data_IF_260348754766
#
_entry.id   IF_260348754766
#
_cell.length_a   1.000
_cell.length_b   1.000
_cell.length_c   1.000
_cell.angle_alpha   90.00
_cell.angle_beta   90.00
_cell.angle_gamma   90.00
#
_symmetry.space_group_name_H-M   'P 1'
#
loop_
_entity.id
_entity.type
_entity.pdbx_description
1 polymer ?
#
# COMPACT_ATOMS: atom_id res chain seq x y z
N UNK A 1 -9.94 -16.01 7.87
CA UNK A 1 -9.41 -15.49 7.58
C UNK A 1 -8.46 -16.12 5.90
N UNK A 2 -8.25 -15.94 4.89
CA UNK A 2 -7.61 -16.57 3.84
C UNK A 2 -5.75 -16.52 4.29
N UNK A 3 -5.41 -17.77 3.96
CA UNK A 3 -4.00 -18.10 4.47
C UNK A 3 -2.95 -16.75 3.45
N UNK A 4 -2.41 -16.27 3.76
CA UNK A 4 -1.34 -15.31 3.30
C UNK A 4 -0.31 -15.81 1.95
N UNK A 5 -0.56 -15.68 0.93
CA UNK A 5 0.88 -16.19 -0.59
C UNK A 5 1.57 -15.34 -0.74
N UNK A 6 2.62 -16.05 -1.04
CA UNK A 6 3.93 -15.09 -2.01
C UNK A 6 3.59 -15.23 -2.95
N UNK A 7 4.22 -14.32 -4.17
CA UNK A 7 4.40 -14.79 -5.53
C UNK A 7 5.43 -14.19 -5.70
N UNK A 8 6.40 -14.87 -6.43
CA UNK A 8 7.61 -14.86 -6.66
C UNK A 8 8.09 -14.69 -8.39
N UNK A 9 9.38 -13.95 -8.41
CA UNK A 9 9.38 -13.68 -9.90
C UNK A 9 8.12 -12.94 -10.70
N UNK A 10 7.38 -12.11 -10.07
CA UNK A 10 6.38 -11.02 -10.94
C UNK A 10 6.71 -10.31 -12.02
N UNK A 11 6.18 -10.43 -12.87
CA UNK A 11 5.87 -8.92 -13.09
C UNK A 11 5.72 -7.61 -12.78
N UNK A 12 6.00 -6.66 -11.79
CA UNK A 12 5.13 -5.63 -10.74
C UNK A 12 4.17 -5.12 -11.49
N UNK A 13 4.78 -4.47 -12.46
CA UNK A 13 3.31 -3.47 -12.64
C UNK A 13 2.05 -3.83 -13.31
N UNK A 14 2.68 -5.42 -14.04
CA UNK A 14 1.22 -6.03 -14.89
C UNK A 14 0.57 -6.59 -13.34
N UNK A 15 1.44 -7.26 -12.43
CA UNK A 15 0.72 -8.01 -11.23
C UNK A 15 -0.50 -6.74 -10.25
N UNK A 16 0.63 -5.81 -9.97
CA UNK A 16 -0.11 -4.53 -9.44
C UNK A 16 -1.63 -4.31 -10.05
N UNK A 17 -1.54 -4.03 -11.67
CA UNK A 17 -2.89 -3.54 -12.12
C UNK A 17 -3.60 -4.53 -12.47
N UNK A 18 -3.50 -5.85 -12.14
CA UNK A 18 -4.02 -7.10 -11.75
C UNK A 18 -4.98 -6.92 -10.90
N UNK A 19 -4.05 -6.35 -9.53
CA UNK A 19 -5.07 -6.65 -8.43
C UNK A 19 -5.82 -5.45 -8.40
N UNK A 20 -5.23 -4.07 -8.53
CA UNK A 20 -5.72 -2.82 -8.63
C UNK A 20 -7.36 -2.90 -9.12
N UNK A 21 -7.22 -3.70 -10.46
CA UNK A 21 -8.67 -4.19 -11.11
C UNK A 21 -9.42 -4.95 -10.50
N UNK A 22 -9.15 -5.05 -9.07
CA UNK A 22 -10.24 -6.10 -8.29
C UNK A 22 -10.89 -4.93 -7.15
N UNK A 23 -10.41 -3.89 -7.01
CA UNK A 23 -10.19 -3.51 -5.68
C UNK A 23 -11.11 -1.95 -6.40
N UNK A 24 -10.40 -1.34 -7.29
CA UNK A 24 -10.23 0.22 -7.38
C UNK A 24 -11.26 0.28 -7.91
N UNK A 25 -11.87 1.18 -8.41
CA UNK A 25 -13.03 1.86 -8.88
C UNK A 25 -12.68 2.99 -9.58
N UNK A 26 -12.31 4.02 -8.59
CA UNK A 26 -11.48 5.23 -8.82
C UNK A 26 -10.24 5.21 -8.56
N UNK A 27 -9.67 6.75 -8.84
CA UNK A 27 -8.37 7.07 -9.02
C UNK A 27 -6.91 5.68 -9.52
N UNK A 28 -7.69 5.36 -10.51
CA UNK A 28 -6.88 3.96 -10.87
C UNK A 28 -5.49 4.73 -11.44
N UNK A 29 -5.55 5.82 -12.09
CA UNK A 29 -4.35 6.52 -11.87
C UNK A 29 -3.50 6.94 -11.08
N UNK A 30 -3.60 6.58 -9.82
CA UNK A 30 -2.87 6.74 -8.82
C UNK A 30 -1.79 5.33 -8.63
N UNK A 31 -1.65 3.99 -9.66
CA UNK A 31 -1.04 3.24 -10.06
C UNK A 31 0.21 3.75 -10.72
N UNK A 32 0.09 4.73 -11.24
CA UNK A 32 0.42 5.66 -12.63
C UNK A 32 2.08 6.03 -11.42
N UNK A 33 1.56 6.82 -10.33
CA UNK A 33 2.26 7.37 -9.37
C UNK A 33 3.15 6.49 -8.55
N UNK A 34 2.45 5.32 -8.27
CA UNK A 34 3.15 3.86 -7.60
C UNK A 34 4.31 3.20 -8.51
N UNK A 35 3.99 3.07 -10.04
CA UNK A 35 4.83 2.78 -10.38
C UNK A 35 6.20 3.50 -10.85
N UNK A 36 6.11 4.74 -10.59
CA UNK A 36 7.50 5.86 -10.62
C UNK A 36 7.88 5.39 -9.17
N UNK A 37 7.53 5.58 -8.56
CA UNK A 37 7.62 5.10 -6.80
C UNK A 37 8.91 3.73 -7.22
N UNK A 38 8.05 2.80 -7.01
CA UNK A 38 8.90 1.55 -7.48
C UNK A 38 9.84 1.18 -8.70
N UNK A 39 9.65 2.15 -9.70
CA UNK A 39 10.55 2.64 -11.04
C UNK A 39 11.70 3.25 -9.97
N UNK A 40 11.87 4.38 -9.46
CA UNK A 40 12.64 4.97 -8.25
C UNK A 40 13.91 4.19 -7.23
N UNK A 41 12.64 3.49 -6.53
CA UNK A 41 12.74 1.92 -5.52
C UNK A 41 14.03 1.27 -6.29
N UNK A 42 13.45 0.67 -7.64
CA UNK A 42 14.48 -0.05 -8.65
C UNK A 42 15.54 0.23 -9.04
N UNK A 43 15.45 1.67 -9.33
CA UNK A 43 16.67 2.43 -9.71
C UNK A 43 18.14 2.47 -8.62
N UNK A 44 17.41 3.06 -7.53
CA UNK A 44 18.41 2.91 -6.26
C UNK A 44 19.62 1.61 -5.62
N UNK A 45 20.35 2.52 -5.56
CA UNK A 45 21.58 1.48 -5.30
C UNK A 45 21.53 1.40 -3.77
N UNK A 46 20.67 1.85 -2.86
CA UNK A 46 20.26 1.48 -1.57
C UNK A 46 19.61 -0.30 -1.81
N UNK A 47 19.59 -0.92 -0.50
CA UNK A 47 18.93 -1.57 -0.52
C UNK A 47 17.75 -1.75 0.36
N UNK A 48 17.98 -0.88 1.36
CA UNK A 48 16.51 -0.26 1.96
C UNK A 48 15.59 0.10 1.43
N UNK A 49 15.70 0.92 0.17
CA UNK A 49 14.87 1.18 -0.64
C UNK A 49 14.37 0.22 -1.40
N UNK A 50 14.79 -1.07 -1.54
CA UNK A 50 14.30 -2.11 -2.49
C UNK A 50 12.80 -3.24 -1.69
N UNK A 51 12.60 -2.37 -0.56
CA UNK A 51 11.05 -3.34 0.34
C UNK A 51 10.16 -2.08 0.01
N UNK A 52 8.90 -2.22 -0.46
CA UNK A 52 8.10 -1.28 -0.40
C UNK A 52 6.82 -1.95 0.22
N UNK A 53 5.68 -1.02 0.34
CA UNK A 53 4.55 -1.44 1.24
C UNK A 53 3.24 -0.94 0.07
N UNK A 54 2.59 -1.44 -0.34
CA UNK A 54 1.90 -1.25 -1.55
C UNK A 54 0.21 -1.39 -1.20
N UNK A 55 -0.94 -0.48 -1.09
CA UNK A 55 -2.26 -0.75 -1.15
C UNK A 55 -3.10 -0.42 -2.34
N UNK A 56 -4.38 -1.40 -2.75
CA UNK A 56 -5.19 -0.44 -2.89
C UNK A 56 -6.63 -0.66 -2.75
N UNK A 57 -7.56 0.40 -2.44
CA UNK A 57 -8.41 0.47 -2.28
C UNK A 57 -9.63 1.29 -3.03
N UNK A 58 -11.29 1.29 -2.87
CA UNK A 58 -12.04 1.50 -3.66
C UNK A 58 -11.93 2.68 -4.77
N UNK A 59 -11.02 3.90 -3.78
CA UNK A 59 -10.85 4.92 -4.69
C UNK A 59 -9.14 5.35 -4.39
N UNK A 60 -8.48 4.83 -5.39
CA UNK A 60 -6.49 4.75 -5.49
C UNK A 60 -6.24 3.56 -5.30
N UNK A 61 -4.75 3.81 -4.72
CA UNK A 61 -3.52 3.62 -4.59
C UNK A 61 -2.82 4.00 -3.84
N UNK A 62 -1.88 3.65 -3.09
CA UNK A 62 -0.41 3.73 -2.21
C UNK A 62 0.29 2.63 -2.18
N UNK A 63 1.63 3.70 -2.35
CA UNK A 63 3.20 2.84 -2.69
C UNK A 63 4.00 3.93 -1.62
N UNK A 64 4.71 2.96 -0.60
CA UNK A 64 5.39 3.59 0.31
C UNK A 64 6.79 2.40 0.61
N UNK A 65 7.76 3.03 0.79
CA UNK A 65 9.04 2.52 1.73
C UNK A 65 8.26 1.44 2.99
N UNK A 66 8.86 0.59 2.68
CA UNK A 66 8.24 -0.04 3.94
C UNK A 66 8.95 0.59 5.25
N UNK A 67 10.21 0.82 5.33
CA UNK A 67 11.00 1.54 6.27
C UNK A 67 9.92 3.15 7.06
N UNK A 68 9.40 4.03 6.14
CA UNK A 68 9.06 5.35 6.64
C UNK A 68 7.80 4.30 7.26
N UNK A 69 6.74 4.02 6.60
CA UNK A 69 5.36 2.84 7.54
C UNK A 69 5.91 3.24 9.11
N UNK A 70 7.69 2.21 9.14
CA UNK A 70 7.19 2.35 10.48
C UNK A 70 7.81 3.23 11.44
N UNK A 71 8.46 4.28 10.70
CA UNK A 71 8.58 5.66 11.67
C UNK A 71 7.04 6.39 11.92
N UNK A 72 6.76 6.97 12.83
CA UNK A 72 5.92 7.64 13.35
C UNK A 72 6.12 9.30 12.87
N UNK A 73 4.56 9.48 13.04
CA UNK A 73 4.48 10.79 11.90
C UNK A 73 4.87 11.33 11.00
N UNK A 74 5.65 10.48 10.53
CA UNK A 74 5.82 10.21 8.92
C UNK A 74 4.76 10.78 7.52
N UNK A 75 4.54 10.89 6.90
CA UNK A 75 3.37 10.96 6.12
C UNK A 75 2.99 9.73 5.69
N UNK A 76 3.79 8.30 5.08
CA UNK A 76 3.89 7.00 4.96
C UNK A 76 3.30 6.34 6.02
N UNK A 77 3.69 6.75 7.24
CA UNK A 77 3.16 6.21 8.60
C UNK A 77 1.73 6.17 8.38
N UNK A 78 1.33 7.57 9.17
CA UNK A 78 -0.20 8.33 9.02
C UNK A 78 -1.33 8.18 8.02
N UNK A 79 -0.56 7.77 6.56
CA UNK A 79 -1.53 7.60 5.27
C UNK A 79 -1.89 5.88 5.93
N UNK A 80 -0.54 5.18 6.16
CA UNK A 80 -1.01 3.59 6.13
C UNK A 80 -2.05 3.44 7.77
N UNK A 81 -1.83 4.35 8.49
CA UNK A 81 -2.77 4.03 9.66
C UNK A 81 -4.17 4.78 9.26
N UNK A 82 -4.32 5.83 8.44
CA UNK A 82 -5.63 6.67 8.13
C UNK A 82 -6.70 5.64 7.92
N UNK A 83 -6.08 4.86 6.71
CA UNK A 83 -7.41 3.69 6.01
C UNK A 83 -7.82 3.40 7.09
N UNK A 84 -7.12 2.67 7.81
CA UNK A 84 -7.47 1.82 8.62
C UNK A 84 -8.45 2.04 9.90
N UNK A 85 -7.89 3.34 10.55
CA UNK A 85 -9.04 4.46 11.62
C UNK A 85 -9.85 4.89 10.86
N UNK A 86 -10.02 5.78 10.11
CA UNK A 86 -11.07 6.54 9.70
C UNK A 86 -11.94 6.03 8.39
N UNK A 87 -11.50 5.09 7.49
CA UNK A 87 -12.23 4.30 6.73
C UNK A 87 -13.05 3.10 6.83
N UNK A 88 -13.91 2.74 6.45
CA UNK A 88 -14.39 1.62 6.24
C UNK A 88 -13.97 0.51 4.89
N UNK A 89 -13.24 1.09 4.44
CA UNK A 89 -12.52 0.56 2.62
C UNK A 89 -12.12 -0.68 2.96
N UNK A 90 -12.43 -1.40 1.78
CA UNK A 90 -11.68 -2.85 1.71
C UNK A 90 -10.48 -2.50 0.94
N UNK A 91 -9.27 -2.98 2.01
CA UNK A 91 -7.78 -2.65 1.95
C UNK A 91 -7.03 -4.00 0.94
N UNK A 92 -6.80 -4.21 0.03
CA UNK A 92 -5.79 -5.40 0.08
C UNK A 92 -4.20 -4.55 -0.20
N UNK A 93 -3.93 -5.11 0.72
CA UNK A 93 -2.57 -4.56 1.17
C UNK A 93 -1.20 -5.79 0.78
N UNK A 94 0.32 -5.50 0.21
CA UNK A 94 1.11 -6.22 -0.29
C UNK A 94 2.27 -5.65 0.26
N UNK A 95 3.40 -6.32 0.47
CA UNK A 95 4.82 -5.91 0.22
C UNK A 95 5.26 -6.21 -0.65
N UNK A 96 5.92 -6.00 -0.97
CA UNK A 96 6.84 -5.30 -2.93
C UNK A 96 8.17 -5.81 -2.40
N UNK A 97 8.91 -7.10 -2.82
CA UNK A 97 10.40 -6.86 -2.61
C UNK A 97 11.10 -7.10 -3.86
N UNK A 98 11.78 -6.13 -4.54
CA UNK A 98 12.13 -5.89 -6.15
C UNK A 98 13.44 -6.74 -6.01
N UNK A 99 13.36 -7.26 -6.66
CA UNK A 99 14.61 -8.75 -7.47
C UNK A 99 15.19 -7.81 -8.45
N UNK A 100 14.88 -7.36 -9.52
CA UNK A 100 15.51 -6.60 -9.91
C UNK A 100 14.96 -5.70 -11.83
N UNK A 101 15.83 -5.94 -12.57
CA UNK A 101 14.87 -5.81 -14.49
C UNK A 101 15.46 -7.00 -15.15
N UNK A 102 13.93 -7.57 -15.82
CA UNK A 102 14.20 -8.35 -16.70
C UNK A 102 13.41 -8.34 -18.00
N UNK A 103 14.38 -7.57 -19.09
CA UNK A 103 13.79 -8.02 -20.40
C UNK A 103 12.79 -6.55 -20.40
N UNK A 104 13.19 -5.64 -20.15
CA UNK A 104 13.17 -4.17 -19.48
C UNK A 104 11.88 -4.03 -18.77
N UNK A 105 11.39 -5.50 -17.75
CA UNK A 105 9.96 -5.26 -17.18
C UNK A 105 11.03 -5.39 -15.36
N UNK A 106 10.11 -4.43 -14.16
CA UNK A 106 10.91 -4.74 -13.04
C UNK A 106 10.37 -5.95 -12.76
N UNK A 107 10.75 -6.46 -11.92
CA UNK A 107 10.95 -7.73 -11.31
C UNK A 107 10.89 -8.12 -10.41
N UNK A 108 10.41 -8.88 -9.11
CA UNK A 108 10.07 -8.56 -7.70
C UNK A 108 9.19 -9.66 -7.40
N UNK A 109 8.89 -9.84 -5.81
CA UNK A 109 8.30 -10.38 -4.98
C UNK A 109 6.83 -9.88 -4.41
N UNK A 110 5.92 -10.61 -4.36
CA UNK A 110 4.63 -9.74 -4.06
C UNK A 110 4.39 -10.99 -2.57
N UNK A 111 3.86 -10.39 -1.48
CA UNK A 111 3.61 -11.21 -0.13
C UNK A 111 2.07 -10.50 -0.11
N UNK A 112 1.29 -10.89 -0.18
CA UNK A 112 -0.20 -10.81 0.80
C UNK A 112 -0.02 -10.26 2.07
N UNK A 113 -0.11 -9.28 2.60
CA UNK A 113 -0.90 -8.74 4.31
C UNK A 113 -2.06 -8.72 4.03
N UNK A 114 -2.58 -9.07 5.73
CA UNK A 114 -3.47 -8.70 6.09
C UNK A 114 -3.36 -7.55 6.50
N UNK A 115 -4.21 -6.39 6.22
CA UNK A 115 -3.84 -4.75 6.26
C UNK A 115 -4.37 -4.60 7.70
N UNK A 116 -5.52 -5.12 8.04
CA UNK A 116 -5.37 -4.81 9.58
C UNK A 116 -4.55 -5.46 10.84
N UNK A 117 -4.12 -6.71 10.64
CA UNK A 117 -3.00 -7.55 11.33
C UNK A 117 -1.45 -6.47 11.35
N UNK A 118 -1.59 -6.03 10.21
CA UNK A 118 -0.08 -5.37 9.80
C UNK A 118 -0.24 -3.86 10.57
N UNK A 119 -1.53 -2.97 10.26
CA UNK A 119 -1.53 -1.88 11.03
C UNK A 119 -1.92 -2.07 12.14
N UNK A 120 -1.69 -3.24 13.36
CA UNK A 120 -1.61 -3.40 14.44
C UNK A 120 -0.48 -3.20 14.86
N UNK A 121 0.55 -3.62 13.99
CA UNK A 121 1.75 -4.39 13.58
C UNK A 121 2.63 -3.09 13.70
N UNK A 122 1.92 -2.29 12.81
CA UNK A 122 2.89 -0.51 12.75
C UNK A 122 2.84 0.00 13.89
N UNK A 123 1.34 0.41 14.45
CA UNK A 123 1.44 0.97 15.56
C UNK A 123 2.00 0.39 17.05
N UNK A 124 2.17 -1.09 17.01
CA UNK A 124 2.57 -1.59 17.78
C UNK A 124 4.48 -1.39 17.96
N UNK A 125 4.71 -0.74 16.70
CA UNK A 125 6.39 -1.05 16.34
C UNK A 125 6.55 0.23 16.12
N UNK A 126 5.98 0.99 16.19
CA UNK A 126 6.16 2.28 15.16
C UNK A 126 7.44 2.62 16.60
N UNK A 127 8.61 3.74 15.38
CA UNK A 127 9.46 4.04 15.83
C UNK A 127 9.52 5.78 15.73
N UNK A 128 9.90 6.24 17.14
CA UNK A 128 10.00 7.99 16.78
C UNK A 128 11.01 8.46 15.45
N UNK A 129 10.70 9.38 14.24
CA UNK A 129 12.00 9.67 13.67
C UNK A 129 12.77 10.66 14.85
N UNK A 130 13.74 11.20 14.84
CA UNK A 130 14.56 11.67 15.54
C UNK A 130 15.02 12.92 14.98
N UNK A 131 15.86 12.54 13.68
CA UNK A 131 16.46 13.86 12.41
C UNK A 131 15.59 13.62 10.85
N UNK A 132 15.82 14.49 10.36
CA UNK A 132 15.74 14.21 9.00
C UNK A 132 16.80 14.98 7.87
N UNK A 133 17.28 13.52 7.23
CA UNK A 133 18.16 13.94 6.28
C UNK A 133 17.23 14.74 5.04
N UNK A 134 17.94 15.90 4.82
CA UNK A 134 18.02 16.48 3.23
C UNK A 134 18.91 16.18 2.36
N UNK A 135 18.54 15.36 1.46
CA UNK A 135 19.78 14.91 0.13
C UNK A 135 19.20 16.21 -0.90
N UNK A 136 20.78 16.88 -1.25
CA UNK A 136 21.03 17.52 -2.23
C UNK A 136 21.52 17.02 -3.34
N UNK A 137 22.06 17.31 -4.60
CA UNK A 137 22.68 17.06 -5.88
C UNK A 137 24.59 17.36 -5.34
N UNK A 138 24.86 18.01 -4.23
CA UNK A 138 26.01 17.98 -4.33
C UNK A 138 26.70 17.72 -2.56
N UNK A 139 25.34 17.04 -1.51
CA UNK A 139 25.46 16.63 -0.86
C UNK A 139 24.51 16.71 0.17
N UNK A 140 24.27 16.72 1.36
CA UNK A 140 23.23 16.55 2.63
C UNK A 140 23.07 17.53 3.91
N UNK A 141 22.06 17.38 4.18
CA UNK A 141 21.92 18.25 5.90
C UNK A 141 21.58 17.69 6.61
N UNK A 142 21.47 17.18 8.17
CA UNK A 142 20.75 16.86 9.02
C UNK A 142 20.01 18.01 9.87
N UNK A 143 18.56 17.72 10.53
CA UNK A 143 17.58 18.72 10.77
C UNK A 143 17.03 18.02 11.77
N UNK A 144 16.61 18.25 12.94
CA UNK A 144 15.57 17.53 14.02
C UNK A 144 14.22 17.26 13.20
N UNK A 145 13.68 15.92 13.22
CA UNK A 145 12.25 15.57 13.13
C UNK A 145 11.43 16.80 13.43
N UNK A 146 10.61 17.25 12.26
CA UNK A 146 9.37 18.19 12.89
C UNK A 146 9.88 19.78 12.62
N UNK A 147 11.04 19.85 12.13
CA UNK A 147 11.27 21.04 11.77
C UNK A 147 11.29 20.95 10.45
N UNK A 148 10.51 22.27 10.06
CA UNK A 148 10.04 22.64 8.57
C UNK A 148 10.85 23.36 7.85
N UNK A 149 10.74 22.30 6.41
CA UNK A 149 11.84 22.46 5.15
C UNK A 149 10.94 22.45 3.86
N UNK A 150 11.49 23.29 2.91
CA UNK A 150 10.87 23.25 2.06
C UNK A 150 12.11 22.50 0.51
N UNK A 151 11.63 22.27 -0.24
CA UNK A 151 12.65 22.02 -1.68
C UNK A 151 12.76 22.71 -2.22
N UNK A 152 13.63 23.65 -1.70
CA UNK A 152 14.51 25.04 -2.29
C UNK A 152 15.65 24.73 -2.15
N UNK A 153 16.13 24.81 -3.45
CA UNK A 153 17.55 24.51 -3.90
C UNK A 153 18.86 25.41 -2.87
N UNK A 154 19.90 24.39 -2.37
CA UNK A 154 20.51 25.32 -1.25
C UNK A 154 21.99 25.44 -2.39
N UNK A 155 22.15 27.04 -2.09
CA UNK A 155 23.09 27.69 -3.02
C UNK A 155 24.84 26.77 -2.75
N UNK A 156 24.88 26.27 -2.19
CA UNK A 156 26.29 25.51 -1.81
C UNK A 156 26.26 23.57 -2.39
N UNK A 157 24.92 23.00 -1.84
CA UNK A 157 24.74 21.68 -1.98
C UNK A 157 23.80 21.70 -3.35
N UNK A 158 23.22 22.68 -4.28
CA UNK A 158 22.52 22.36 -5.46
C UNK A 158 21.12 22.06 -5.21
N UNK A 159 20.62 21.44 -5.95
CA UNK A 159 18.97 21.13 -6.52
C UNK A 159 18.56 20.10 -4.69
N UNK A 160 17.45 20.22 -4.24
CA UNK A 160 16.91 19.74 -3.51
C UNK A 160 16.65 18.40 -4.36
N UNK A 161 16.93 17.14 -3.82
CA UNK A 161 16.62 15.39 -4.42
C UNK A 161 15.67 14.93 -4.00
N UNK A 162 15.66 14.85 -2.52
CA UNK A 162 14.53 13.83 -1.94
C UNK A 162 15.37 14.67 -0.32
N UNK A 163 14.20 13.59 0.87
CA UNK A 163 14.43 13.50 2.26
C UNK A 163 14.20 11.95 2.54
N UNK A 164 14.88 12.17 3.67
CA UNK A 164 14.87 10.78 4.30
C UNK A 164 14.74 10.83 5.19
N UNK A 165 13.22 10.32 6.97
CA UNK A 165 13.22 10.01 8.17
C UNK A 165 14.08 9.54 8.57
N UNK A 166 15.36 9.65 10.22
CA UNK A 166 16.15 8.71 10.68
C UNK A 166 15.33 8.70 11.69
N UNK A 167 15.13 7.15 11.84
CA UNK A 167 14.68 6.88 13.29
C UNK A 167 15.78 6.85 14.62
N UNK A 168 15.08 7.53 16.16
CA UNK A 168 15.97 7.70 17.13
C UNK A 168 16.41 6.32 17.25
N UNK A 169 16.58 4.77 17.03
CA UNK A 169 16.86 3.92 16.90
C UNK A 169 17.41 3.16 15.64
N UNK A 170 18.32 3.57 14.77
CA UNK A 170 18.64 2.81 13.31
C UNK A 170 18.60 0.89 13.84
N UNK A 171 18.83 0.45 14.78
CA UNK A 171 19.59 -0.29 14.89
C UNK A 171 17.94 -1.44 15.29
N UNK A 172 17.24 -1.05 15.92
CA UNK A 172 15.79 -1.00 16.08
C UNK A 172 15.19 -1.24 15.17
N UNK A 173 15.09 -0.10 14.36
CA UNK A 173 14.16 -0.21 12.58
C UNK A 173 15.01 -1.51 12.05
N UNK A 174 16.99 -1.09 11.55
CA UNK A 174 16.80 -2.72 10.74
C UNK A 174 16.37 -4.05 11.40
N UNK A 175 16.07 -4.34 12.90
CA UNK A 175 16.04 -5.27 13.32
C UNK A 175 14.45 -5.96 12.68
N UNK A 176 13.71 -4.56 13.08
CA UNK A 176 12.18 -4.87 12.84
C UNK A 176 12.09 -4.93 11.52
N UNK A 177 12.48 -4.72 10.78
CA UNK A 177 12.58 -5.12 8.74
C UNK A 177 13.41 -6.41 8.59
N UNK A 178 14.25 -6.68 9.57
CA UNK A 178 14.71 -8.05 9.45
C UNK A 178 13.34 -8.94 9.69
N UNK A 179 12.70 -9.04 11.01
CA UNK A 179 11.52 -9.71 11.47
C UNK A 179 10.60 -9.58 10.55
N UNK A 180 9.92 -8.67 10.01
CA UNK A 180 9.43 -8.36 8.70
C UNK A 180 9.58 -9.14 7.64
N UNK A 181 10.73 -9.05 7.00
CA UNK A 181 11.27 -10.33 5.92
C UNK A 181 11.50 -11.54 6.22
N UNK A 182 11.57 -11.91 7.48
CA UNK A 182 12.12 -13.16 7.50
C UNK A 182 9.95 -14.02 7.81
N UNK A 183 9.33 -12.99 8.26
CA UNK A 183 7.97 -13.09 8.33
C UNK A 183 7.46 -13.42 7.23
N UNK A 184 7.71 -12.44 6.28
CA UNK A 184 6.51 -13.03 4.85
C UNK A 184 7.62 -14.19 3.84
N UNK A 185 9.03 -14.40 4.09
CA UNK A 185 9.70 -15.80 3.43
C UNK A 185 8.86 -16.58 4.03
N UNK A 186 8.63 -17.33 5.43
CA UNK A 186 7.71 -18.05 5.55
C UNK A 186 6.25 -18.31 4.93
N UNK A 187 5.83 -17.29 3.94
CA UNK A 187 4.69 -17.56 3.35
C UNK A 187 4.78 -18.23 2.19
N UNK A 188 3.41 -19.46 2.03
CA UNK A 188 3.13 -20.41 0.84
C UNK A 188 3.31 -19.59 -0.21
N UNK A 189 3.69 -20.10 -0.93
CA UNK A 189 3.64 -19.95 -2.65
C UNK A 189 2.33 -19.94 -3.01
N UNK A 190 1.79 -19.29 -4.02
CA UNK A 190 0.70 -19.39 -4.49
C UNK A 190 0.48 -18.90 -5.77
N UNK A 191 -0.58 -19.38 -6.67
CA UNK A 191 -0.81 -19.12 -7.77
C UNK A 191 -1.19 -17.56 -7.43
N UNK A 192 -0.79 -17.14 -8.47
CA UNK A 192 -1.42 -15.63 -9.03
C UNK A 192 -2.29 -15.59 -9.68
N UNK A 193 -3.04 -16.41 -10.81
CA UNK A 193 -4.04 -16.46 -11.58
C UNK A 193 -5.32 -16.79 -10.39
N UNK A 194 -5.12 -18.02 -9.26
CA UNK A 194 -6.18 -18.42 -8.61
C UNK A 194 -6.43 -17.06 -7.66
N UNK A 195 -5.03 -16.65 -7.16
CA UNK A 195 -5.67 -15.74 -6.55
C UNK A 195 -6.28 -13.93 -6.93
N UNK A 196 -5.73 -13.95 -8.30
CA UNK A 196 -6.86 -12.59 -8.94
C UNK A 196 -8.22 -13.29 -9.13
N UNK A 197 -9.01 -14.61 -9.43
CA UNK A 197 -9.81 -14.85 -9.41
C UNK A 197 -10.83 -14.97 -8.05
N UNK A 198 -9.77 -15.46 -7.12
CA UNK A 198 -10.14 -15.52 -5.33
C UNK A 198 -10.71 -13.87 -5.07
N UNK A 199 -9.53 -12.73 -5.66
CA UNK A 199 -9.97 -11.57 -5.09
C UNK A 199 -11.55 -11.12 -5.81
N UNK A 200 -11.53 -11.20 -7.51
CA UNK A 200 -12.92 -11.13 -8.63
C UNK A 200 -14.18 -11.77 -7.52
N UNK A 201 -14.10 -13.27 -6.99
CA UNK A 201 -15.29 -13.89 -6.55
C UNK A 201 -14.81 -12.74 -4.71
N UNK A 202 -14.53 -12.40 -4.55
CA UNK A 202 -14.38 -11.85 -3.31
C UNK A 202 -15.08 -10.17 -3.12
N UNK A 203 -14.85 -9.90 -4.31
CA UNK A 203 -15.52 -8.33 -4.49
C UNK A 203 -17.04 -8.69 -4.60
N UNK A 204 -17.42 -9.40 -5.77
CA UNK A 204 -19.00 -9.69 -6.19
C UNK A 204 -19.48 -9.87 -4.66
N UNK A 205 -18.90 -11.33 -3.66
CA UNK A 205 -19.80 -11.60 -2.79
C UNK A 205 -19.99 -10.36 -1.32
N UNK A 206 -18.78 -9.37 -1.42
CA UNK A 206 -18.89 -8.59 -0.68
C UNK A 206 -19.75 -7.88 -1.22
N UNK A 207 -20.19 -7.54 -2.37
CA UNK A 207 -21.14 -6.45 -2.53
C UNK A 207 -22.42 -7.27 -2.59
N UNK A 208 -22.44 -8.66 -3.07
CA UNK A 208 -23.63 -9.23 -2.43
C UNK A 208 -24.42 -8.69 -1.01
N UNK A 209 -23.44 -9.50 -0.45
CA UNK A 209 -23.62 -8.84 1.55
C UNK A 209 -24.27 -7.69 1.81
N UNK A 210 -23.35 -6.48 0.80
CA UNK A 210 -23.85 -5.37 1.06
C UNK A 210 -25.33 -5.17 0.87
N UNK A 211 -26.00 -5.44 -0.38
CA UNK A 211 -27.08 -5.59 -0.90
C UNK A 211 -27.87 -6.05 0.01
N UNK A 212 -27.47 -7.42 0.51
CA UNK A 212 -28.68 -7.88 1.36
C UNK A 212 -28.76 -7.23 2.45
N UNK A 213 -27.64 -6.62 3.54
CA UNK A 213 -27.59 -5.70 4.95
C UNK A 213 -28.36 -4.64 4.22
N UNK A 214 -28.39 -4.02 3.56
CA UNK A 214 -28.90 -2.35 2.91
C UNK A 214 -30.47 -2.99 3.05
N UNK A 215 -30.69 -4.02 2.27
CA UNK A 215 -32.40 -4.46 2.13
C UNK A 215 -32.69 -4.74 3.33
N UNK A 216 -31.98 -5.42 4.52
CA UNK A 216 -32.59 -5.65 5.61
C UNK A 216 -32.90 -4.64 6.33
N UNK A 217 -31.83 -3.24 6.00
CA UNK A 217 -32.54 -2.10 7.04
C UNK A 217 -33.91 -1.72 6.80
N UNK A 218 -34.57 -1.98 5.83
CA UNK A 218 -35.67 -1.65 5.69
C UNK A 218 -36.91 -2.74 6.28
N UNK A 219 -38.04 -2.19 6.85
CA UNK A 219 -38.71 -3.45 7.68
C UNK A 219 -39.89 -3.47 6.49
N UNK A 220 -40.16 -2.23 5.40
CA UNK A 220 -41.47 -2.75 4.36
C UNK A 220 -40.53 -2.43 3.18
N UNK A 221 -41.27 -2.55 2.11
CA UNK A 221 -40.50 -2.08 0.65
C UNK A 221 -40.23 -0.54 0.40
N UNK A 222 -39.21 -0.47 -0.39
CA UNK A 222 -38.57 0.90 -0.17
C UNK A 222 -38.72 1.75 -1.68
N UNK A 223 -39.39 0.66 -2.41
CA UNK A 223 -39.48 1.13 -3.72
C UNK A 223 -40.85 2.70 -3.63
N UNK A 224 -40.97 2.81 -4.64
CA UNK A 224 -41.89 3.98 -4.71
C UNK A 224 -43.56 3.52 -4.57
N UNK A 225 -43.78 2.64 -5.52
CA UNK A 225 -45.16 2.05 -5.18
C UNK A 225 -45.37 0.83 -4.20
N UNK A 226 -43.95 0.59 -2.83
CA UNK A 226 -44.06 0.19 -2.01
C UNK A 226 -44.95 -1.89 -2.16
N UNK A 227 -44.15 -2.07 -3.10
CA UNK A 227 -44.34 -3.22 -3.80
C UNK A 227 -43.12 -4.46 -3.71
N UNK A 228 -41.65 -3.56 -3.63
CA UNK A 228 -40.31 -4.43 -3.23
C UNK A 228 -39.59 -3.23 -2.46
N UNK A 229 -38.57 -4.70 -2.60
CA UNK A 229 -36.73 -4.06 -1.89
C UNK A 229 -36.18 -3.35 -2.79
N UNK A 230 -35.26 -2.55 -2.58
CA UNK A 230 -34.06 -1.66 -3.13
C UNK A 230 -32.87 -1.51 -2.81
N UNK A 231 -32.22 -1.79 -3.56
CA UNK A 231 -30.58 -1.28 -2.33
C UNK A 231 -29.77 -1.45 -4.44
N UNK A 232 -28.98 0.24 -3.57
CA UNK A 232 -28.11 0.69 -4.83
C UNK A 232 -27.06 -0.48 -4.76
N UNK A 233 -26.29 -0.40 -6.05
CA UNK A 233 -25.41 -0.84 -6.42
C UNK A 233 -23.81 -0.19 -5.61
N UNK A 234 -23.41 -0.54 -5.07
CA UNK A 234 -21.95 0.39 -4.76
C UNK A 234 -21.20 1.27 -6.00
N UNK A 235 -21.03 2.26 -5.99
CA UNK A 235 -20.07 2.90 -7.31
C UNK A 235 -18.70 2.31 -7.80
N UNK A 236 -18.48 2.13 -6.59
CA UNK A 236 -16.90 1.45 -7.40
C UNK A 236 -17.09 -0.08 -7.60
N UNK A 237 -18.23 -0.86 -7.18
CA UNK A 237 -18.21 -2.33 -7.92
C UNK A 237 -19.14 -2.09 -9.13
N UNK A 238 -19.60 -0.83 -9.17
CA UNK A 238 -20.33 -0.58 -11.01
C UNK A 238 -19.08 -0.23 -11.82
N UNK A 239 -18.46 0.13 -11.48
CA UNK A 239 -16.89 0.31 -12.19
C UNK A 239 -16.02 -0.57 -12.67
N UNK A 240 -16.21 -1.87 -11.87
CA UNK A 240 -15.40 -2.70 -11.59
C UNK A 240 -16.40 -3.82 -12.59
N UNK A 241 -17.50 -3.97 -12.31
CA UNK A 241 -18.20 -5.14 -12.45
C UNK A 241 -18.56 -5.55 -14.33
N UNK A 242 -17.72 -4.58 -14.80
CA UNK A 242 -18.00 -4.68 -16.73
C UNK A 242 -16.77 -6.11 -17.08
#
# INVERSE_FOLDING_TARGET
MPEQSKFENMDLFASLEAIMKQNTGFYQSDLDIDKEIIAKAAASPHREDKTLLWFCRPSGTHCFRERDVFLKDTAPHNTWRFYMEQTSDRVLAYAIELTGKERGKIKGNLYELDYSKHYERVKEKELPADTVKLIYEHGERVQEAGRYFDGTPDPQLGKFERFEAVPNDPDALQSLLQEERRSREQLSPGDFKAHIAALRDGLIETEARRIVREMKRHYEPNSPNKTHFMAELSPAFMRLAA
#
